data_IF_257612201725
#
_entry.id   IF_257612201725
#
_cell.length_a   1.000
_cell.length_b   1.000
_cell.length_c   1.000
_cell.angle_alpha   90.00
_cell.angle_beta   90.00
_cell.angle_gamma   90.00
#
_symmetry.space_group_name_H-M   'P 1'
#
loop_
_entity.id
_entity.type
_entity.pdbx_description
1 polymer ?
#
# COMPACT_ATOMS: atom_id res chain seq x y z
N UNK A 1 -13.34 12.88 -30.12
CA UNK A 1 -12.78 12.28 -29.67
C UNK A 1 -12.39 12.65 -28.16
N UNK A 2 -12.28 11.91 -26.90
CA UNK A 2 -12.23 12.02 -25.60
C UNK A 2 -11.57 12.77 -25.18
N UNK A 3 -11.66 13.67 -24.34
CA UNK A 3 -10.94 14.94 -23.73
C UNK A 3 -10.00 14.10 -22.64
N UNK A 4 -10.23 12.75 -22.00
CA UNK A 4 -9.33 12.65 -21.19
C UNK A 4 -8.88 11.05 -22.07
N UNK A 5 -7.49 10.42 -21.48
CA UNK A 5 -7.19 9.07 -21.69
C UNK A 5 -7.28 8.39 -19.93
N UNK A 6 -8.21 7.04 -20.96
CA UNK A 6 -8.36 6.31 -19.33
C UNK A 6 -7.35 5.65 -18.93
N UNK A 7 -6.13 5.12 -20.30
CA UNK A 7 -5.25 4.60 -19.76
C UNK A 7 -3.89 5.07 -18.52
N UNK A 8 -4.28 6.27 -18.11
CA UNK A 8 -3.35 6.76 -17.62
C UNK A 8 -3.88 7.18 -15.73
N UNK A 9 -5.36 6.47 -16.06
CA UNK A 9 -5.81 6.89 -14.54
C UNK A 9 -5.53 5.56 -13.65
N UNK A 10 -5.21 5.72 -12.02
CA UNK A 10 -5.06 4.74 -11.20
C UNK A 10 -5.56 3.78 -11.35
N UNK A 11 -5.89 2.40 -10.98
CA UNK A 11 -6.94 1.47 -10.79
C UNK A 11 -7.04 1.71 -9.37
N UNK A 12 -8.55 1.38 -8.48
CA UNK A 12 -8.84 1.36 -7.45
C UNK A 12 -7.68 0.72 -6.46
N UNK A 13 -8.08 1.34 -4.98
CA UNK A 13 -6.73 0.40 -4.06
C UNK A 13 -8.21 0.27 -3.03
N UNK A 14 -7.85 -0.99 -2.83
CA UNK A 14 -8.44 -1.71 -1.20
C UNK A 14 -6.87 -1.74 -0.55
N UNK A 15 -7.37 -1.47 0.89
CA UNK A 15 -6.30 -2.03 1.75
C UNK A 15 -6.99 -2.02 3.18
N UNK A 16 -6.79 -2.98 3.65
CA UNK A 16 -7.59 -3.10 5.34
C UNK A 16 -5.95 -3.59 6.08
N UNK A 17 -6.06 -2.81 7.05
CA UNK A 17 -5.64 -2.49 8.09
C UNK A 17 -5.87 -3.05 9.46
N UNK A 18 -5.05 -3.99 10.21
CA UNK A 18 -5.26 -4.63 11.58
C UNK A 18 -4.48 -4.59 12.70
N UNK A 19 -4.93 -3.91 13.91
CA UNK A 19 -4.26 -3.68 15.21
C UNK A 19 -5.16 -4.67 16.15
N UNK A 20 -4.28 -5.26 17.04
CA UNK A 20 -4.36 -5.74 18.43
C UNK A 20 -3.85 -5.74 19.23
N UNK A 21 -4.24 -4.98 20.57
CA UNK A 21 -3.45 -4.90 21.81
C UNK A 21 -4.32 -5.71 22.69
N UNK A 22 -2.97 -6.28 23.66
CA UNK A 22 -3.61 -7.47 24.96
C UNK A 22 -2.63 -6.82 25.75
N UNK A 23 -3.13 -6.12 27.27
CA UNK A 23 -2.78 -6.00 28.39
C UNK A 23 -2.93 -7.14 29.81
N UNK A 24 -1.63 -7.79 30.10
CA UNK A 24 -1.95 -8.86 30.46
C UNK A 24 -1.04 -8.65 32.12
N UNK A 25 -1.86 -8.56 33.27
CA UNK A 25 -1.35 -8.24 34.23
C UNK A 25 -0.81 -9.62 34.97
N UNK A 26 0.57 -9.44 35.09
CA UNK A 26 1.10 -10.35 35.83
C UNK A 26 1.43 -10.76 37.39
N UNK A 27 1.03 -9.23 37.89
CA UNK A 27 0.87 -9.16 39.60
C UNK A 27 0.25 -7.77 39.37
N UNK A 28 0.69 -6.86 40.72
CA UNK A 28 0.28 -5.81 41.31
C UNK A 28 1.04 -4.75 40.78
N UNK A 29 2.26 -4.56 40.39
CA UNK A 29 3.67 -4.21 39.89
C UNK A 29 3.74 -4.55 38.41
N UNK A 30 3.81 -5.45 37.79
CA UNK A 30 3.86 -5.80 36.36
C UNK A 30 2.69 -6.07 35.29
N UNK A 31 2.69 -5.49 34.60
CA UNK A 31 1.93 -5.71 33.26
C UNK A 31 2.59 -5.73 31.94
N UNK A 32 2.23 -6.72 30.83
CA UNK A 32 2.80 -6.67 29.84
C UNK A 32 1.78 -6.70 28.67
N UNK A 33 2.23 -5.41 27.86
CA UNK A 33 1.26 -5.31 26.86
C UNK A 33 1.84 -5.78 25.83
N UNK A 34 1.29 -6.67 25.12
CA UNK A 34 1.49 -7.42 23.62
C UNK A 34 0.56 -6.54 22.58
N UNK A 35 1.27 -6.55 21.06
CA UNK A 35 0.64 -5.90 20.28
C UNK A 35 0.83 -6.37 18.83
N UNK A 36 -0.05 -6.23 17.86
CA UNK A 36 0.25 -7.36 16.87
C UNK A 36 -0.42 -6.83 15.61
N UNK A 37 0.57 -5.71 14.79
CA UNK A 37 -0.17 -5.30 14.01
C UNK A 37 0.03 -5.99 12.24
N UNK A 38 -1.30 -5.41 11.53
CA UNK A 38 -0.73 -6.37 9.80
C UNK A 38 -1.29 -5.49 9.26
N UNK A 39 -0.05 -4.77 8.04
CA UNK A 39 -1.04 -3.86 7.02
C UNK A 39 -0.88 -4.83 6.23
N UNK A 40 -2.14 -4.46 5.17
CA UNK A 40 -2.34 -5.43 3.88
C UNK A 40 -2.82 -6.38 4.75
N UNK A 41 -3.70 -6.74 5.95
CA UNK A 41 -4.12 -7.46 6.20
C UNK A 41 -4.56 -8.82 5.21
N UNK A 42 -5.16 -8.54 3.85
CA UNK A 42 -6.12 -9.52 3.37
C UNK A 42 -4.98 -9.62 1.84
N UNK A 43 -3.43 -8.99 2.16
CA UNK A 43 -2.94 -9.04 1.47
C UNK A 43 -3.03 -8.82 -0.47
N UNK A 44 -4.22 -7.98 -0.14
CA UNK A 44 -4.80 -7.56 -1.76
C UNK A 44 -3.62 -6.88 -2.57
N UNK A 45 -3.34 -6.63 -4.06
CA UNK A 45 -2.62 -5.73 -4.64
C UNK A 45 -2.87 -4.57 -5.10
N UNK A 46 -2.40 -4.05 -4.52
CA UNK A 46 -2.46 -2.40 -4.75
C UNK A 46 -1.98 -2.17 -5.83
N UNK A 47 -1.96 -1.92 -7.19
CA UNK A 47 -1.37 -1.37 -8.23
C UNK A 47 -0.90 0.04 -7.82
N UNK A 48 0.26 0.35 -8.70
CA UNK A 48 0.81 1.80 -8.36
C UNK A 48 0.55 2.52 -9.87
N UNK A 49 0.47 3.89 -9.90
CA UNK A 49 0.09 4.53 -10.92
C UNK A 49 0.65 4.34 -12.55
N UNK A 50 -0.36 4.21 -13.66
CA UNK A 50 0.49 4.12 -14.61
C UNK A 50 1.43 4.98 -15.26
N UNK A 51 2.24 4.96 -15.39
CA UNK A 51 3.31 6.44 -16.74
C UNK A 51 2.51 6.82 -17.23
N UNK A 52 2.67 8.24 -16.31
CA UNK A 52 2.58 9.87 -17.22
C UNK A 52 3.31 10.24 -18.04
N UNK A 53 4.40 9.58 -18.31
CA UNK A 53 5.35 10.36 -19.32
C UNK A 53 4.76 10.76 -20.44
N UNK A 54 4.75 11.49 -20.95
CA UNK A 54 4.40 11.61 -22.52
C UNK A 54 6.04 12.48 -23.25
N UNK A 55 5.74 11.65 -24.58
CA UNK A 55 7.50 12.47 -25.46
C UNK A 55 6.57 12.19 -27.14
N UNK A 56 6.57 13.43 -27.51
CA UNK A 56 6.13 13.48 -28.47
C UNK A 56 7.22 13.39 -29.90
N UNK A 57 6.67 12.39 -30.40
CA UNK A 57 7.75 12.24 -31.69
C UNK A 57 7.15 13.38 -32.84
N UNK A 58 8.06 12.77 -34.14
CA UNK A 58 8.08 13.89 -35.18
C UNK A 58 6.35 14.17 -35.60
N UNK A 59 5.80 12.58 -35.58
CA UNK A 59 4.21 12.69 -36.43
C UNK A 59 3.27 13.55 -35.15
N UNK A 60 4.02 14.02 -33.88
CA UNK A 60 3.32 14.43 -32.61
C UNK A 60 2.27 13.47 -31.57
N UNK A 61 2.63 12.05 -31.95
CA UNK A 61 2.10 11.23 -31.15
C UNK A 61 3.15 10.78 -29.79
N UNK A 62 2.84 10.07 -29.03
CA UNK A 62 3.70 9.47 -27.78
C UNK A 62 4.64 8.31 -27.93
N UNK A 63 5.92 8.73 -27.95
CA UNK A 63 6.82 7.54 -28.32
C UNK A 63 7.20 7.08 -27.10
N UNK A 64 6.76 7.21 -25.56
CA UNK A 64 7.19 7.17 -24.63
C UNK A 64 6.84 5.40 -24.12
N UNK A 65 8.16 4.56 -24.18
CA UNK A 65 7.75 2.97 -23.86
C UNK A 65 6.57 2.65 -22.50
N UNK A 66 6.77 3.68 -21.27
CA UNK A 66 6.70 3.38 -20.03
C UNK A 66 4.97 4.17 -19.79
N UNK A 67 4.41 5.03 -21.38
CA UNK A 67 3.11 5.48 -20.77
C UNK A 67 1.72 4.65 -20.83
N UNK A 68 1.22 5.03 -19.84
CA UNK A 68 0.07 4.14 -19.56
C UNK A 68 0.17 2.80 -19.11
N UNK A 69 1.65 2.34 -18.83
CA UNK A 69 2.22 1.17 -18.39
C UNK A 69 2.16 1.49 -16.63
N UNK A 70 1.15 0.35 -16.12
CA UNK A 70 1.91 -0.13 -14.34
C UNK A 70 3.23 -0.61 -14.26
N UNK A 71 4.12 -0.57 -13.55
CA UNK A 71 5.04 -0.97 -13.69
C UNK A 71 5.43 -1.16 -12.13
N UNK A 72 4.66 -0.65 -10.92
CA UNK A 72 4.83 -0.86 -9.86
C UNK A 72 3.63 -1.25 -8.81
N UNK A 73 3.86 -1.82 -7.38
CA UNK A 73 2.58 -2.00 -6.55
C UNK A 73 3.15 -1.17 -5.01
N UNK A 74 1.93 -0.89 -4.18
CA UNK A 74 2.22 -1.13 -3.15
C UNK A 74 2.78 -2.00 -2.21
N UNK A 75 3.35 -1.79 -1.33
CA UNK A 75 3.69 -2.86 -0.18
C UNK A 75 2.88 -4.24 0.02
N UNK A 76 3.66 -5.66 0.21
CA UNK A 76 2.35 -6.40 0.55
C UNK A 76 2.07 -6.64 1.92
N UNK A 77 1.69 -7.43 2.13
CA UNK A 77 1.32 -7.90 3.69
C UNK A 77 2.59 -8.00 4.47
N UNK A 78 2.50 -7.01 5.96
CA UNK A 78 3.33 -6.70 6.67
C UNK A 78 2.98 -7.11 8.13
N UNK A 79 3.35 -7.96 8.40
CA UNK A 79 2.81 -8.09 10.29
C UNK A 79 4.12 -7.79 10.99
N UNK A 80 3.61 -7.17 11.97
CA UNK A 80 4.83 -6.68 13.11
C UNK A 80 4.27 -7.28 14.75
N UNK A 81 5.25 -7.92 15.48
CA UNK A 81 4.63 -7.76 16.65
C UNK A 81 5.39 -6.98 17.48
N UNK A 82 5.18 -6.46 18.97
CA UNK A 82 6.23 -5.79 19.84
C UNK A 82 5.30 -6.54 21.55
N UNK A 83 6.35 -6.17 22.24
CA UNK A 83 6.19 -6.46 23.84
C UNK A 83 6.76 -5.57 24.48
N UNK A 84 5.64 -5.17 25.35
CA UNK A 84 6.24 -4.17 26.35
C UNK A 84 5.94 -4.82 27.92
N UNK A 85 6.85 -4.44 28.83
CA UNK A 85 6.86 -4.82 29.63
C UNK A 85 6.62 -3.16 30.78
N UNK A 86 5.63 -3.19 31.54
CA UNK A 86 5.12 -2.03 32.47
C UNK A 86 5.31 -2.54 33.89
N UNK A 87 6.29 -1.59 34.51
CA UNK A 87 6.39 -1.82 36.12
C UNK A 87 6.15 -0.60 37.33
#
# INVERSE_FOLDING_TARGET
MSRTLPDVRAPGAINLDLSLSKNTSINERFRLQFRAEAFNFLNHVNLGIPGGGFVPGADGKNISGTFGLISSARDPRQVQFGLKLIF
#
